data_IF_748135530490
#
_entry.id   IF_748135530490
#
_cell.length_a   1.000
_cell.length_b   1.000
_cell.length_c   1.000
_cell.angle_alpha   90.00
_cell.angle_beta   90.00
_cell.angle_gamma   90.00
#
_symmetry.space_group_name_H-M   'P 1'
#
loop_
_entity.id
_entity.type
_entity.pdbx_description
1 polymer ?
#
# COMPACT_ATOMS: atom_id res chain seq x y z
N UNK A 1 16.97 26.13 1.19
CA UNK A 1 15.31 25.83 1.53
C UNK A 1 14.95 24.82 0.58
N UNK A 2 14.36 23.37 1.48
CA UNK A 2 13.89 22.35 0.85
C UNK A 2 12.18 23.17 0.58
N UNK A 3 11.06 22.69 -0.16
CA UNK A 3 9.93 22.12 -0.18
C UNK A 3 9.19 21.25 0.05
N UNK A 4 7.87 21.35 0.84
CA UNK A 4 7.22 19.90 0.55
C UNK A 4 6.79 19.60 -0.43
N UNK A 5 6.57 18.10 -0.86
CA UNK A 5 5.91 17.71 -2.12
C UNK A 5 5.23 16.81 -1.68
N UNK A 6 4.05 16.40 -2.78
CA UNK A 6 3.10 15.40 -3.00
C UNK A 6 3.54 14.22 -4.09
N UNK A 7 4.01 12.79 -3.84
CA UNK A 7 4.88 11.64 -4.41
C UNK A 7 3.47 11.28 -4.76
N UNK A 8 3.07 11.10 -6.20
CA UNK A 8 2.48 10.24 -6.63
C UNK A 8 3.23 8.81 -7.20
N UNK A 9 3.07 7.75 -6.87
CA UNK A 9 3.59 6.41 -7.61
C UNK A 9 3.33 6.27 -8.68
N UNK A 10 4.14 6.03 -9.84
CA UNK A 10 3.56 5.50 -11.05
C UNK A 10 3.84 4.36 -11.30
N UNK A 11 3.28 3.03 -11.45
CA UNK A 11 3.19 2.05 -11.81
C UNK A 11 3.59 1.87 -13.05
N UNK A 12 4.22 1.58 -14.22
CA UNK A 12 4.78 0.94 -15.04
C UNK A 12 4.65 -0.59 -15.31
N UNK A 13 3.66 -0.83 -15.68
CA UNK A 13 3.42 -2.56 -16.33
C UNK A 13 3.66 -2.48 -17.47
N UNK A 14 4.11 -3.83 -17.96
CA UNK A 14 4.09 -4.14 -19.29
C UNK A 14 5.14 -5.87 -19.25
N UNK A 15 4.71 -6.48 -20.38
CA UNK A 15 5.55 -7.92 -21.05
C UNK A 15 6.87 -7.50 -20.64
N UNK A 16 7.41 -8.60 -21.44
CA UNK A 16 9.20 -8.08 -21.18
C UNK A 16 9.59 -7.57 -22.60
N UNK A 17 8.79 -7.76 -23.67
CA UNK A 17 9.02 -7.58 -24.63
C UNK A 17 8.82 -5.53 -25.65
N UNK A 18 8.78 -4.79 -24.70
CA UNK A 18 8.59 -3.61 -24.62
C UNK A 18 9.46 -2.78 -23.74
N UNK A 19 10.88 -2.92 -23.71
CA UNK A 19 11.65 -2.47 -22.34
C UNK A 19 11.89 -0.63 -22.87
N UNK A 20 12.42 -0.75 -24.05
CA UNK A 20 12.94 0.69 -24.57
C UNK A 20 11.44 1.77 -24.24
N UNK A 21 9.86 1.45 -24.43
CA UNK A 21 8.90 2.00 -24.59
C UNK A 21 8.82 2.18 -22.68
N UNK A 22 8.69 1.06 -22.19
CA UNK A 22 8.73 1.49 -20.52
C UNK A 22 9.99 2.56 -20.19
N UNK A 23 11.43 2.35 -20.77
CA UNK A 23 12.16 3.32 -20.17
C UNK A 23 12.06 5.13 -20.88
N UNK A 24 11.19 4.61 -21.45
CA UNK A 24 10.28 6.30 -22.38
C UNK A 24 9.22 6.65 -21.10
N UNK A 25 8.80 6.13 -21.03
CA UNK A 25 7.68 6.27 -19.79
C UNK A 25 8.89 6.92 -18.72
N UNK A 26 9.73 6.26 -18.26
CA UNK A 26 10.44 6.40 -16.61
C UNK A 26 11.25 8.00 -17.44
N UNK A 27 11.64 8.05 -18.33
CA UNK A 27 12.15 9.25 -18.68
C UNK A 27 11.68 10.67 -19.15
N UNK A 28 9.89 10.03 -19.80
CA UNK A 28 9.32 11.30 -19.27
C UNK A 28 9.02 11.75 -18.22
N UNK A 29 8.62 10.72 -17.19
CA UNK A 29 8.44 11.16 -16.01
C UNK A 29 9.75 12.09 -15.05
N UNK A 30 10.70 11.18 -15.03
CA UNK A 30 12.05 12.38 -14.56
C UNK A 30 12.29 13.62 -15.14
N UNK A 31 11.87 13.56 -16.80
CA UNK A 31 11.53 14.72 -16.95
C UNK A 31 11.05 16.07 -16.09
N UNK A 32 9.54 15.57 -16.19
CA UNK A 32 8.44 16.26 -16.29
C UNK A 32 8.71 16.78 -14.68
N UNK A 33 9.37 15.85 -13.96
CA UNK A 33 10.02 16.24 -12.31
C UNK A 33 11.41 17.41 -12.22
N UNK A 34 11.79 17.25 -13.05
CA UNK A 34 13.01 18.07 -13.21
C UNK A 34 12.68 19.63 -13.66
N UNK A 35 11.68 19.45 -14.15
CA UNK A 35 11.04 20.86 -15.11
C UNK A 35 9.95 21.49 -13.98
N UNK A 36 9.53 20.78 -13.59
CA UNK A 36 7.97 21.25 -12.64
C UNK A 36 7.86 21.04 -10.93
N UNK A 37 8.85 20.10 -10.53
CA UNK A 37 8.47 19.46 -8.99
C UNK A 37 8.54 20.64 -8.15
N UNK A 38 9.80 21.60 -8.61
CA UNK A 38 9.74 22.57 -7.58
C UNK A 38 8.43 23.74 -7.86
N UNK A 39 8.11 24.36 -8.81
CA UNK A 39 7.23 25.18 -8.53
C UNK A 39 6.20 24.60 -8.01
N UNK A 40 5.49 23.18 -8.55
CA UNK A 40 3.99 22.48 -8.66
C UNK A 40 4.08 21.74 -7.52
N UNK A 41 5.11 21.27 -6.36
CA UNK A 41 4.93 20.86 -5.00
C UNK A 41 4.37 19.51 -5.63
N UNK A 42 5.23 18.89 -6.70
CA UNK A 42 4.49 17.62 -6.83
C UNK A 42 5.57 16.35 -7.56
N UNK A 43 6.14 15.39 -7.27
CA UNK A 43 6.58 14.54 -8.02
C UNK A 43 6.34 13.07 -8.25
N UNK A 44 6.21 12.66 -9.66
CA UNK A 44 5.94 11.49 -10.04
C UNK A 44 7.10 10.01 -9.14
N UNK A 45 7.47 9.14 -8.79
CA UNK A 45 7.63 8.50 -8.64
C UNK A 45 7.99 7.20 -9.59
N UNK A 46 8.66 6.69 -10.58
CA UNK A 46 8.05 5.44 -11.24
C UNK A 46 8.69 4.44 -10.71
N UNK A 47 7.61 3.38 -10.74
CA UNK A 47 8.14 1.95 -10.16
C UNK A 47 8.12 1.01 -11.03
N UNK A 48 9.01 0.04 -11.43
CA UNK A 48 8.83 -1.00 -12.18
C UNK A 48 9.32 -2.35 -11.45
N UNK A 49 8.90 -3.51 -11.65
CA UNK A 49 9.32 -4.97 -10.76
C UNK A 49 10.67 -4.89 -11.01
N UNK A 50 11.67 -4.88 -12.04
CA UNK A 50 12.96 -4.89 -12.56
C UNK A 50 13.87 -4.34 -11.86
N UNK A 51 13.22 -2.61 -11.24
CA UNK A 51 14.30 -2.14 -10.63
C UNK A 51 13.45 -1.87 -9.51
N UNK A 52 12.78 -1.76 -8.89
CA UNK A 52 11.73 -1.28 -7.57
C UNK A 52 11.12 -2.42 -7.02
N UNK A 53 11.37 -3.70 -7.37
CA UNK A 53 10.92 -4.66 -6.75
C UNK A 53 12.22 -5.48 -5.92
N UNK A 54 11.47 -5.62 -4.40
CA UNK A 54 12.77 -6.41 -3.57
C UNK A 54 12.41 -8.16 -3.58
N UNK A 55 13.31 -8.35 -4.41
CA UNK A 55 13.37 -10.48 -4.59
C UNK A 55 13.07 -10.52 -2.98
N UNK A 56 11.86 -11.40 -2.86
CA UNK A 56 11.16 -12.05 -2.06
C UNK A 56 11.05 -13.16 -1.56
N UNK A 57 11.05 -14.00 -0.87
CA UNK A 57 11.06 -15.65 -0.59
C UNK A 57 9.35 -15.35 0.36
N UNK A 58 8.24 -15.11 -0.54
CA UNK A 58 6.97 -14.61 0.59
C UNK A 58 6.26 -14.98 -0.57
N UNK A 59 6.19 -16.04 -1.19
CA UNK A 59 4.63 -16.42 -1.98
C UNK A 59 4.75 -16.10 -3.60
N UNK A 60 3.66 -16.10 -4.83
CA UNK A 60 4.38 -16.15 -5.83
C UNK A 60 5.12 -15.09 -6.24
N UNK A 61 5.26 -15.22 -7.16
CA UNK A 61 6.35 -13.64 -7.88
C UNK A 61 5.36 -12.29 -7.88
N UNK A 62 4.19 -12.78 -8.43
CA UNK A 62 2.95 -11.66 -8.59
C UNK A 62 2.44 -11.52 -7.61
N UNK A 63 2.35 -12.41 -6.49
CA UNK A 63 2.02 -11.64 -5.14
C UNK A 63 2.81 -11.34 -4.21
N UNK A 64 4.04 -11.07 -4.65
CA UNK A 64 5.01 -10.07 -4.22
C UNK A 64 4.81 -8.70 -4.78
N UNK A 65 5.03 -8.69 -6.38
CA UNK A 65 5.12 -7.07 -6.72
C UNK A 65 4.05 -6.65 -6.60
N UNK A 66 2.72 -7.26 -6.30
CA UNK A 66 1.32 -6.53 -6.46
C UNK A 66 1.29 -5.63 -4.83
N UNK A 67 2.04 -6.22 -3.83
CA UNK A 67 2.22 -5.72 -2.54
C UNK A 67 3.12 -4.91 -2.45
N UNK A 68 3.98 -4.71 -3.34
CA UNK A 68 5.21 -3.45 -3.22
C UNK A 68 4.98 -2.65 -4.58
N UNK A 69 4.30 -2.48 -5.48
CA UNK A 69 3.95 -1.47 -6.34
C UNK A 69 2.69 -1.48 -6.86
N UNK A 70 1.75 -2.39 -6.92
CA UNK A 70 0.53 -2.04 -7.58
C UNK A 70 -0.69 -1.59 -6.28
N UNK A 71 -0.82 -2.44 -5.18
CA UNK A 71 -1.71 -1.90 -3.73
C UNK A 71 -1.33 -0.11 -3.70
N UNK A 72 0.41 0.39 -3.66
CA UNK A 72 0.13 2.12 -3.58
C UNK A 72 0.36 3.11 -4.54
N UNK A 73 0.82 2.02 -5.86
CA UNK A 73 0.17 2.97 -7.16
C UNK A 73 -0.46 3.68 -7.06
N UNK A 74 -0.12 5.20 -7.47
CA UNK A 74 -1.65 6.20 -8.35
C UNK A 74 -2.05 6.24 -9.47
N UNK A 75 -1.38 5.97 -10.26
CA UNK A 75 -0.87 6.07 -11.55
C UNK A 75 -0.63 4.56 -11.99
N UNK A 76 -1.62 4.23 -13.10
CA UNK A 76 -0.60 2.88 -14.18
C UNK A 76 -0.37 3.05 -15.45
N UNK A 77 0.43 3.02 -16.08
CA UNK A 77 0.67 3.25 -17.32
C UNK A 77 1.29 1.36 -18.00
N UNK A 78 -0.19 0.71 -18.10
CA UNK A 78 0.54 -0.71 -19.08
C UNK A 78 0.95 -0.52 -20.52
N UNK A 79 1.78 -1.35 -20.90
CA UNK A 79 2.30 -0.92 -22.49
C UNK A 79 2.19 -2.27 -22.76
N UNK A 80 1.81 -2.36 -24.12
CA UNK A 80 1.92 -3.89 -25.21
C UNK A 80 2.18 -3.52 -26.37
N UNK A 81 3.29 -4.78 -26.85
CA UNK A 81 3.59 -4.48 -28.39
C UNK A 81 2.96 -6.13 -28.98
N UNK A 82 3.54 -7.26 -28.94
CA UNK A 82 3.75 -8.57 -29.42
C UNK A 82 3.38 -9.28 -28.50
N UNK A 83 3.15 -9.58 -27.04
CA UNK A 83 3.02 -9.76 -26.27
C UNK A 83 1.68 -9.82 -25.07
N UNK A 84 1.00 -10.49 -24.83
CA UNK A 84 0.27 -10.24 -23.16
C UNK A 84 0.69 -10.67 -22.38
N UNK A 85 1.69 -11.35 -22.41
CA UNK A 85 2.42 -11.87 -20.99
C UNK A 85 1.89 -13.32 -20.51
N UNK A 86 2.67 -13.99 -19.78
CA UNK A 86 2.45 -15.24 -18.96
C UNK A 86 1.64 -15.20 -17.97
N UNK A 87 0.59 -15.94 -18.39
CA UNK A 87 -0.75 -16.08 -17.76
C UNK A 87 -0.27 -16.67 -15.87
N UNK A 88 -0.88 -15.45 -15.18
CA UNK A 88 -0.91 -16.25 -14.05
C UNK A 88 -2.16 -16.73 -13.00
N UNK A 89 -1.77 -17.04 -11.85
CA UNK A 89 -3.05 -18.32 -11.11
C UNK A 89 -4.28 -17.64 -11.24
N UNK A 90 -4.31 -16.21 -11.30
CA UNK A 90 -5.72 -15.79 -10.96
C UNK A 90 -6.09 -14.63 -12.95
N UNK A 91 -5.41 -14.89 -13.51
CA UNK A 91 -5.37 -13.89 -14.49
C UNK A 91 -4.69 -14.33 -15.99
N UNK A 92 -5.17 -13.86 -16.93
CA UNK A 92 -4.78 -13.94 -18.37
C UNK A 92 -3.01 -13.39 -18.04
N UNK A 93 -2.75 -12.05 -17.58
CA UNK A 93 -1.25 -12.22 -17.50
C UNK A 93 -0.87 -11.57 -16.21
N UNK A 94 0.37 -11.19 -15.47
CA UNK A 94 0.45 -9.90 -14.75
C UNK A 94 0.35 -8.82 -14.93
N UNK A 95 0.55 -8.07 -16.28
CA UNK A 95 -0.03 -6.85 -16.33
C UNK A 95 -1.51 -6.63 -16.79
N UNK A 96 -1.74 -7.63 -16.83
CA UNK A 96 -3.77 -7.76 -17.03
C UNK A 96 -4.05 -7.53 -15.85
N UNK A 97 -3.79 -7.99 -14.48
CA UNK A 97 -4.53 -8.28 -12.95
C UNK A 97 -3.63 -6.57 -12.49
N UNK A 98 -3.29 -6.13 -12.93
CA UNK A 98 -2.43 -5.03 -12.51
C UNK A 98 -3.47 -3.99 -13.05
N UNK A 99 -3.55 -4.21 -14.29
CA UNK A 99 -4.42 -3.07 -14.95
C UNK A 99 -6.21 -3.47 -14.19
N UNK A 100 -6.57 -4.40 -14.27
CA UNK A 100 -8.14 -4.51 -13.29
C UNK A 100 -8.13 -4.08 -11.83
N UNK A 101 -7.06 -4.96 -11.31
CA UNK A 101 -7.07 -4.64 -9.78
C UNK A 101 -6.80 -2.71 -9.92
N UNK A 102 -6.39 -2.08 -10.71
CA UNK A 102 -6.02 -0.88 -10.25
C UNK A 102 -7.48 0.16 -11.05
N UNK A 103 -7.89 -0.72 -11.82
CA UNK A 103 -9.17 0.52 -12.82
C UNK A 103 -10.32 0.00 -11.57
N UNK A 104 -10.14 -1.45 -11.13
CA UNK A 104 -11.51 -1.71 -10.01
C UNK A 104 -11.28 -0.65 -8.43
N UNK A 105 -9.92 0.29 -8.51
CA UNK A 105 -9.85 0.86 -7.22
C UNK A 105 -10.30 2.87 -7.73
N UNK A 106 -10.69 2.71 -8.74
CA UNK A 106 -10.71 4.05 -8.99
C UNK A 106 -9.54 4.97 -9.73
N UNK A 107 -8.76 4.54 -9.61
CA UNK A 107 -7.45 5.41 -9.97
C UNK A 107 -7.28 5.35 -11.72
N UNK A 108 -6.61 6.20 -12.03
CA UNK A 108 -5.72 6.66 -13.24
C UNK A 108 -5.26 5.31 -13.83
N UNK A 109 -5.79 4.68 -15.42
CA UNK A 109 -5.11 3.84 -15.60
C UNK A 109 -5.03 4.08 -17.39
N UNK A 110 -3.50 3.99 -17.55
CA UNK A 110 -3.55 4.27 -19.07
C UNK A 110 -3.27 3.03 -19.64
N UNK A 111 -3.64 2.63 -20.90
CA UNK A 111 -2.87 1.59 -21.48
C UNK A 111 -2.87 1.54 -22.98
N UNK A 112 -1.51 1.05 -23.52
CA UNK A 112 -1.22 1.34 -24.68
C UNK A 112 -0.87 0.38 -25.86
N UNK A 113 -1.53 0.48 -26.76
CA UNK A 113 -0.68 -0.58 -27.36
C UNK A 113 0.34 -0.12 -28.40
N UNK A 114 1.62 -0.67 -28.82
CA UNK A 114 2.45 -0.30 -30.14
C UNK A 114 1.51 -0.65 -31.47
N UNK A 115 1.25 0.09 -32.39
CA UNK A 115 1.59 0.09 -33.68
C UNK A 115 2.55 -0.41 -34.44
N UNK A 116 3.99 -0.49 -34.05
CA UNK A 116 5.14 -0.48 -35.21
C UNK A 116 5.04 -2.13 -35.28
N UNK A 117 5.76 -2.10 -36.56
CA UNK A 117 5.64 -3.53 -37.55
C UNK A 117 6.30 -4.89 -36.04
N UNK A 118 5.70 -5.44 -36.55
CA UNK A 118 5.80 -6.85 -35.57
C UNK A 118 6.78 -7.17 -36.29
N UNK A 119 7.80 -8.24 -35.10
CA UNK A 119 8.50 -9.05 -35.60
C UNK A 119 8.30 -10.38 -36.90
N UNK A 120 9.24 -10.63 -37.48
CA UNK A 120 8.69 -11.91 -38.18
C UNK A 120 7.99 -13.13 -37.44
N UNK A 121 9.37 -13.54 -36.22
CA UNK A 121 9.41 -14.77 -35.63
C UNK A 121 8.13 -14.48 -34.55
N UNK A 122 7.34 -13.52 -34.77
CA UNK A 122 6.06 -13.34 -33.45
C UNK A 122 5.73 -14.85 -33.36
N UNK A 123 5.41 -14.80 -31.22
CA UNK A 123 4.71 -15.89 -31.08
C UNK A 123 3.16 -15.93 -31.26
N UNK A 124 2.22 -16.59 -32.38
CA UNK A 124 1.20 -16.02 -32.73
C UNK A 124 0.00 -16.52 -32.04
N UNK A 125 -0.01 -17.34 -31.25
CA UNK A 125 -1.00 -16.76 -29.43
C UNK A 125 -0.31 -16.35 -28.71
N UNK A 126 0.09 -15.71 -28.19
CA UNK A 126 0.52 -14.79 -27.52
C UNK A 126 -0.01 -13.49 -28.25
N UNK A 127 0.25 -13.00 -29.62
CA UNK A 127 -0.59 -11.71 -30.55
C UNK A 127 -2.35 -12.33 -30.45
N UNK A 128 -2.39 -13.51 -30.84
CA UNK A 128 -4.01 -13.67 -30.91
C UNK A 128 -4.76 -13.26 -29.27
N UNK A 129 -3.82 -14.08 -27.86
CA UNK A 129 -4.31 -13.60 -26.76
C UNK A 129 -4.06 -11.93 -26.53
N UNK A 130 -3.60 -10.91 -27.01
CA UNK A 130 -3.28 -9.70 -26.85
C UNK A 130 -4.49 -8.87 -27.44
N UNK A 131 -4.70 -9.36 -28.90
CA UNK A 131 -5.69 -8.96 -29.55
C UNK A 131 -7.13 -9.38 -29.19
N UNK A 132 -7.28 -10.28 -28.33
CA UNK A 132 -8.87 -10.26 -27.48
C UNK A 132 -8.50 -9.68 -26.51
N UNK A 133 -7.95 -9.84 -25.51
CA UNK A 133 -7.43 -9.12 -24.29
C UNK A 133 -8.02 -7.36 -25.19
N UNK A 134 -7.15 -6.75 -26.19
CA UNK A 134 -7.93 -5.41 -26.57
C UNK A 134 -8.76 -5.26 -26.46
N UNK A 135 -9.47 -6.26 -27.63
CA UNK A 135 -11.45 -6.24 -27.86
C UNK A 135 -11.79 -5.81 -26.10
N UNK A 136 -11.63 -6.73 -25.51
CA UNK A 136 -12.66 -6.40 -24.32
C UNK A 136 -11.97 -5.22 -23.21
N UNK A 137 -10.76 -4.67 -23.67
CA UNK A 137 -10.71 -3.48 -23.06
C UNK A 137 -11.36 -2.55 -23.78
N UNK A 138 -11.27 -2.50 -25.20
CA UNK A 138 -11.93 -1.25 -25.85
C UNK A 138 -13.38 -1.28 -25.68
N UNK A 139 -14.26 -1.89 -25.09
CA UNK A 139 -15.55 -2.02 -24.37
C UNK A 139 -15.61 -1.61 -23.31
N UNK A 140 -14.19 -1.35 -21.99
CA UNK A 140 -14.60 -1.13 -21.27
C UNK A 140 -14.12 0.57 -20.77
N UNK A 141 -13.45 0.68 -21.81
CA UNK A 141 -12.86 2.27 -21.72
C UNK A 141 -11.68 2.56 -23.04
N UNK A 142 -11.60 3.71 -23.15
CA UNK A 142 -10.61 4.64 -24.22
C UNK A 142 -9.14 3.37 -23.88
N UNK A 143 -8.35 3.41 -25.34
CA UNK A 143 -7.24 2.71 -25.42
C UNK A 143 -6.11 3.51 -25.78
N UNK A 144 -4.82 4.01 -26.03
CA UNK A 144 -4.24 4.52 -26.18
C UNK A 144 -3.34 3.60 -27.32
N UNK A 145 -2.57 4.49 -28.60
CA UNK A 145 -2.04 3.11 -29.10
C UNK A 145 -0.52 4.57 -29.71
N UNK A 146 0.06 3.95 -29.95
CA UNK A 146 1.96 4.77 -30.24
C UNK A 146 2.30 4.09 -31.63
N UNK A 147 2.96 5.05 -32.40
CA UNK A 147 3.67 4.67 -33.30
C UNK A 147 5.18 4.57 -33.13
N UNK A 148 5.69 5.41 -31.99
CA UNK A 148 7.27 5.50 -31.85
C UNK A 148 6.97 5.91 -30.30
N UNK A 149 8.23 5.84 -29.62
CA UNK A 149 8.78 6.42 -28.55
C UNK A 149 9.00 7.84 -28.51
N UNK A 150 8.95 8.96 -29.25
CA UNK A 150 8.28 9.98 -29.16
C UNK A 150 7.15 10.53 -29.16
N UNK A 151 6.18 9.67 -29.96
CA UNK A 151 5.15 10.14 -29.34
C UNK A 151 3.80 9.40 -28.35
N UNK A 152 4.91 8.36 -27.73
CA UNK A 152 4.76 7.48 -26.20
C UNK A 152 5.07 9.01 -25.17
N UNK A 153 6.20 9.14 -25.88
CA UNK A 153 6.35 10.50 -24.38
C UNK A 153 5.79 11.46 -24.34
N UNK A 154 5.24 12.33 -25.91
CA UNK A 154 3.96 13.09 -25.52
C UNK A 154 2.91 13.07 -24.69
N UNK A 155 2.35 11.13 -25.18
CA UNK A 155 1.29 10.88 -24.90
C UNK A 155 1.18 10.67 -23.09
N UNK A 156 1.93 10.16 -22.47
CA UNK A 156 2.54 10.09 -21.35
C UNK A 156 3.46 11.71 -20.66
N UNK A 157 3.29 12.69 -20.98
CA UNK A 157 3.18 13.73 -20.73
C UNK A 157 1.57 14.41 -20.66
N UNK A 158 0.83 14.02 -21.66
CA UNK A 158 -0.31 14.67 -21.69
C UNK A 158 -1.20 14.42 -20.62
N UNK A 159 -0.90 12.91 -20.78
CA UNK A 159 -1.35 11.65 -19.58
C UNK A 159 -1.57 12.11 -17.95
N UNK A 160 -0.01 12.33 -17.44
CA UNK A 160 0.04 12.81 -16.07
C UNK A 160 -0.16 14.30 -15.91
N UNK A 161 -0.37 14.96 -16.84
CA UNK A 161 -0.83 16.24 -16.94
C UNK A 161 -2.33 16.49 -16.49
N UNK A 162 -3.19 15.87 -17.03
CA UNK A 162 -4.71 15.32 -16.94
C UNK A 162 -4.78 14.93 -15.10
N UNK A 163 -3.91 13.45 -15.10
CA UNK A 163 -4.12 12.82 -14.23
C UNK A 163 -3.92 13.95 -12.38
N UNK A 164 -3.13 15.02 -12.95
CA UNK A 164 -2.48 15.82 -11.95
C UNK A 164 -4.20 17.11 -11.58
N UNK A 165 -5.13 17.23 -12.56
CA UNK A 165 -6.10 18.16 -12.24
C UNK A 165 -6.98 16.85 -11.79
N UNK A 166 -7.14 15.84 -11.40
CA UNK A 166 -8.20 15.00 -10.84
C UNK A 166 -7.50 14.25 -9.51
N UNK A 167 -6.30 14.64 -9.45
CA UNK A 167 -5.52 13.81 -8.13
C UNK A 167 -5.01 15.16 -7.04
N UNK A 168 -5.43 16.34 -7.65
CA UNK A 168 -4.88 17.86 -6.81
C UNK A 168 -6.55 18.13 -6.11
N UNK A 169 -8.06 17.64 -7.18
CA UNK A 169 -9.09 18.32 -7.02
C UNK A 169 -9.71 18.91 -5.25
N UNK A 170 -9.96 19.35 -4.93
CA UNK A 170 -10.50 19.63 -3.58
C UNK A 170 -11.47 18.34 -3.24
N UNK A 171 -11.15 17.55 -2.23
CA UNK A 171 -12.21 16.46 -1.88
C UNK A 171 -11.60 14.98 -2.37
N UNK A 172 -9.98 15.29 -3.02
CA UNK A 172 -9.35 13.68 -3.57
C UNK A 172 -8.22 14.18 -2.69
N UNK A 173 -8.39 14.14 -0.91
CA UNK A 173 -7.05 13.83 -0.47
C UNK A 173 -6.53 12.37 -0.91
N UNK A 174 -4.75 11.91 -1.15
CA UNK A 174 -4.58 10.84 -1.59
C UNK A 174 -4.77 9.83 -0.38
N UNK A 175 -5.39 8.87 -0.19
CA UNK A 175 -5.44 7.79 0.64
C UNK A 175 -4.09 7.73 1.46
N UNK A 176 -3.52 7.46 1.02
CA UNK A 176 -2.20 8.18 2.10
C UNK A 176 -2.12 9.16 2.70
N UNK A 177 -2.64 10.34 2.19
CA UNK A 177 -2.56 11.59 3.29
C UNK A 177 -3.98 11.56 4.27
N UNK A 178 -5.03 10.70 4.06
CA UNK A 178 -5.89 10.22 5.17
C UNK A 178 -5.41 9.76 5.93
N UNK A 179 -4.71 7.82 5.47
CA UNK A 179 -4.11 7.44 6.49
C UNK A 179 -3.02 7.83 7.40
N UNK A 180 -2.61 9.16 6.73
CA UNK A 180 -1.17 9.95 7.55
C UNK A 180 -2.00 10.49 8.78
N UNK A 181 -3.06 11.37 8.68
CA UNK A 181 -3.73 12.27 9.48
C UNK A 181 -4.04 11.50 10.52
N UNK A 182 -4.68 10.49 10.40
CA UNK A 182 -5.65 9.77 11.42
C UNK A 182 -4.29 9.11 12.37
N UNK A 183 -5.43 8.93 13.82
CA UNK A 183 -4.56 8.12 14.69
C UNK A 183 -4.05 6.85 14.39
N UNK A 184 -2.63 6.91 14.77
CA UNK A 184 -2.15 5.31 14.88
C UNK A 184 -1.25 4.80 15.87
N UNK A 185 -1.78 3.72 16.45
CA UNK A 185 -1.47 2.71 17.79
C UNK A 185 0.07 2.04 17.35
N UNK A 186 1.06 2.15 18.29
CA UNK A 186 1.68 0.80 18.12
C UNK A 186 1.59 0.40 20.01
N UNK A 187 1.58 -1.02 19.83
CA UNK A 187 1.23 -1.44 21.44
C UNK A 187 2.45 -1.98 21.92
N UNK A 188 3.06 -1.81 23.02
CA UNK A 188 3.98 -2.96 23.10
C UNK A 188 3.93 -3.89 25.23
N UNK A 189 4.21 -4.97 24.95
CA UNK A 189 4.19 -5.27 25.96
C UNK A 189 5.08 -5.13 27.12
N UNK A 190 4.84 -4.76 28.36
CA UNK A 190 5.84 -4.47 29.64
C UNK A 190 5.52 -5.40 30.64
N UNK A 191 6.45 -5.58 31.38
CA UNK A 191 6.11 -6.09 33.25
C UNK A 191 7.21 -5.75 33.80
N UNK A 192 7.33 -5.84 35.09
CA UNK A 192 7.85 -5.05 35.82
C UNK A 192 7.50 -6.28 37.27
N UNK A 193 8.78 -6.53 37.76
CA UNK A 193 8.80 -7.28 38.90
C UNK A 193 9.28 -6.96 40.14
N UNK A 194 8.15 -6.97 41.36
CA UNK A 194 8.53 -6.02 42.44
C UNK A 194 8.94 -7.18 43.42
N UNK A 195 9.18 -7.15 45.04
CA UNK A 195 9.58 -8.22 45.65
C UNK A 195 8.48 -7.66 46.59
N UNK A 196 7.66 -8.87 46.93
CA UNK A 196 6.54 -8.40 47.92
C UNK A 196 6.92 -9.77 48.89
N UNK A 197 7.49 -8.93 49.86
CA UNK A 197 7.67 -9.61 50.92
C UNK A 197 8.72 -11.08 51.12
N UNK A 198 9.07 -11.63 51.85
CA UNK A 198 9.79 -13.17 52.37
C UNK A 198 8.38 -14.43 52.54
N UNK A 199 9.33 -15.46 52.19
CA UNK A 199 8.41 -16.80 52.14
C UNK A 199 8.85 -16.63 53.75
N UNK A 200 8.11 -17.70 55.15
CA UNK A 200 8.59 -18.10 56.10
C UNK A 200 10.06 -18.90 56.08
N UNK A 201 10.65 -19.37 54.74
CA UNK A 201 11.44 -20.05 54.88
C UNK A 201 12.77 -19.02 54.38
N UNK A 202 12.33 -17.79 54.25
CA UNK A 202 13.43 -16.98 53.81
C UNK A 202 13.32 -16.22 52.93
N UNK A 203 12.80 -16.99 51.76
CA UNK A 203 12.77 -17.03 50.00
C UNK A 203 12.34 -15.44 49.74
N UNK A 204 12.52 -14.63 49.06
CA UNK A 204 11.64 -13.49 48.56
C UNK A 204 10.53 -14.10 47.36
N UNK A 205 9.62 -13.30 47.77
CA UNK A 205 8.51 -13.40 46.69
C UNK A 205 8.68 -12.27 46.24
N UNK A 206 7.88 -12.57 45.03
CA UNK A 206 8.08 -11.75 43.52
C UNK A 206 6.83 -11.78 43.50
N UNK A 207 5.94 -10.10 43.03
CA UNK A 207 4.72 -9.85 42.25
C UNK A 207 5.28 -9.76 40.61
N UNK A 208 4.60 -9.96 40.17
CA UNK A 208 4.77 -9.52 38.61
C UNK A 208 3.47 -8.85 37.99
N UNK A 209 4.07 -7.83 37.54
CA UNK A 209 2.91 -6.33 37.18
C UNK A 209 3.20 -6.87 35.67
N UNK A 210 1.95 -6.81 34.58
CA UNK A 210 2.34 -6.58 33.49
C UNK A 210 1.22 -5.20 32.81
N UNK A 211 1.55 -4.92 31.52
CA UNK A 211 0.80 -3.73 31.18
C UNK A 211 1.53 -3.95 29.51
N UNK A 212 0.45 -3.06 28.54
CA UNK A 212 0.92 -2.36 27.77
C UNK A 212 1.27 -1.07 27.44
N UNK A 213 1.78 -0.82 26.54
CA UNK A 213 2.16 0.81 26.53
C UNK A 213 1.73 0.88 25.06
N UNK A 214 0.39 1.65 24.58
CA UNK A 214 -0.19 1.95 23.83
C UNK A 214 0.29 3.57 23.63
N UNK A 215 0.59 3.46 22.29
CA UNK A 215 1.43 4.76 21.82
C UNK A 215 1.17 5.52 20.79
N UNK A 216 0.16 6.90 20.28
CA UNK A 216 -0.35 6.93 18.93
C UNK A 216 0.71 7.98 19.01
N UNK A 217 1.56 7.43 17.21
CA UNK A 217 2.19 7.59 16.60
C UNK A 217 1.32 8.67 15.48
N UNK A 218 0.00 9.32 15.13
CA UNK A 218 -0.47 9.72 13.87
C UNK A 218 -0.20 11.18 14.61
N UNK A 219 -0.88 11.72 13.43
CA UNK A 219 -0.95 13.49 13.70
C UNK A 219 -2.13 13.88 14.31
N UNK A 220 -3.24 13.24 15.03
CA UNK A 220 -4.59 13.53 15.63
C UNK A 220 -4.86 13.06 16.72
N UNK A 221 -5.67 13.53 17.34
CA UNK A 221 -6.13 12.64 18.41
C UNK A 221 -7.21 11.67 18.16
N UNK A 222 -7.14 10.38 18.99
CA UNK A 222 -7.52 9.27 19.12
C UNK A 222 -9.00 9.35 20.15
N UNK A 223 -10.06 9.63 19.35
CA UNK A 223 -11.42 9.54 20.77
C UNK A 223 -12.32 7.91 20.79
N UNK A 224 -12.40 8.15 21.77
CA UNK A 224 -13.60 6.71 22.26
C UNK A 224 -12.47 5.93 22.04
N UNK A 225 -11.44 5.76 22.45
CA UNK A 225 -10.31 5.01 22.60
C UNK A 225 -10.74 3.88 23.70
N UNK A 226 -10.69 2.58 22.89
CA UNK A 226 -11.16 1.46 23.98
C UNK A 226 -9.95 0.18 23.89
N UNK A 227 -10.06 -0.70 24.49
CA UNK A 227 -9.05 -2.02 24.81
C UNK A 227 -10.03 -2.89 25.03
N UNK A 228 -10.13 -4.16 24.42
CA UNK A 228 -11.03 -5.62 24.33
C UNK A 228 -9.75 -6.92 24.02
N UNK A 229 -10.56 -7.75 24.46
CA UNK A 229 -9.84 -9.05 23.79
C UNK A 229 -10.66 -9.72 22.68
N UNK A 230 -9.61 -10.08 21.66
CA UNK A 230 -10.22 -10.42 20.58
C UNK A 230 -11.03 -11.12 20.55
N UNK A 231 -10.81 -12.74 21.34
CA UNK A 231 -10.84 -13.89 21.80
C UNK A 231 -11.94 -13.98 22.68
N UNK A 232 -12.40 -15.39 22.54
CA UNK A 232 -13.70 -15.91 23.67
C UNK A 232 -12.70 -15.96 24.88
N UNK A 233 -11.70 -16.69 24.69
CA UNK A 233 -10.67 -17.85 25.48
C UNK A 233 -9.15 -17.22 25.56
N UNK A 234 -9.07 -15.65 26.57
CA UNK A 234 -7.65 -15.63 26.02
C UNK A 234 -7.07 -15.49 27.22
N UNK A 235 -5.36 -16.17 26.56
CA UNK A 235 -4.18 -15.93 27.86
C UNK A 235 -4.12 -14.54 28.53
N UNK A 236 -4.60 -13.57 27.87
CA UNK A 236 -3.96 -12.44 28.89
C UNK A 236 -5.54 -11.62 28.58
N UNK A 237 -6.02 -11.25 29.48
CA UNK A 237 -7.00 -10.43 30.17
C UNK A 237 -6.58 -8.76 29.64
N UNK A 238 -7.28 -7.75 29.12
CA UNK A 238 -7.15 -6.58 29.31
C UNK A 238 -8.19 -6.19 29.94
N UNK A 239 -7.46 -5.02 31.23
CA UNK A 239 -8.04 -4.39 32.25
C UNK A 239 -8.34 -2.67 31.63
N UNK A 240 -9.19 -3.17 30.74
CA UNK A 240 -10.24 -1.48 30.01
C UNK A 240 -10.84 -0.81 31.02
N UNK A 241 -10.23 0.76 30.76
CA UNK A 241 -10.87 1.82 31.79
C UNK A 241 -12.28 1.83 30.45
N UNK A 242 -12.71 3.05 31.18
CA UNK A 242 -14.10 3.50 30.30
C UNK A 242 -13.22 4.31 28.69
N UNK A 243 -14.48 4.74 27.57
CA UNK A 243 -13.64 5.25 26.78
C UNK A 243 -12.46 6.44 27.16
N UNK A 244 -11.77 6.16 26.25
CA UNK A 244 -10.73 7.68 26.81
C UNK A 244 -10.37 8.37 25.55
N UNK A 245 -9.18 9.65 25.59
CA UNK A 245 -8.64 10.11 24.52
C UNK A 245 -7.25 9.51 24.80
N UNK A 246 -6.45 9.40 23.92
CA UNK A 246 -5.04 9.33 23.19
C UNK A 246 -4.81 10.23 22.28
N UNK A 247 -3.98 10.78 23.07
CA UNK A 247 -3.32 12.69 21.91
C UNK A 247 -2.18 11.86 21.00
N UNK A 248 -2.13 12.82 19.79
CA UNK A 248 -0.93 12.78 19.46
C UNK A 248 0.02 12.91 19.76
N UNK A 249 1.15 11.49 19.61
CA UNK A 249 2.06 11.62 20.18
C UNK A 249 1.69 10.88 22.34
N UNK A 250 0.99 10.62 22.74
CA UNK A 250 0.48 10.48 23.71
C UNK A 250 0.82 8.73 23.77
N UNK A 251 1.42 8.34 24.90
CA UNK A 251 1.56 6.82 24.84
C UNK A 251 0.58 6.82 26.74
N UNK A 252 0.35 5.79 26.72
CA UNK A 252 -0.59 5.48 27.71
C UNK A 252 -0.51 3.95 28.15
N UNK A 253 -0.45 3.51 29.45
CA UNK A 253 -0.83 2.20 30.19
C UNK A 253 -1.68 1.36 30.07
N UNK A 254 -1.80 0.21 29.65
CA UNK A 254 -2.98 -0.48 29.70
C UNK A 254 -2.53 -1.66 30.89
N UNK A 255 -3.31 -2.19 31.71
CA UNK A 255 -2.91 -3.06 32.69
C UNK A 255 -3.15 -3.96 31.91
N UNK A 256 -2.73 -5.52 32.00
CA UNK A 256 -3.26 -6.82 31.57
C UNK A 256 -3.27 -7.56 32.56
N UNK A 257 -3.82 -8.53 32.84
CA UNK A 257 -3.49 -9.82 33.96
C UNK A 257 -3.42 -11.17 32.68
N UNK A 258 -2.31 -12.36 32.76
CA UNK A 258 -2.48 -13.46 32.51
C UNK A 258 -3.22 -14.36 33.54
N UNK A 259 -4.24 -15.27 32.47
CA UNK A 259 -4.36 -16.22 32.95
C UNK A 259 -4.18 -17.53 32.83
N UNK A 260 -4.22 -18.29 33.68
CA UNK A 260 -3.85 -19.81 34.56
C UNK A 260 -4.44 -20.56 33.55
N UNK A 261 -4.46 -21.06 32.19
CA UNK A 261 -5.19 -22.22 31.51
C UNK A 261 -5.71 -21.47 30.25
N UNK A 262 -5.35 -20.04 29.45
CA UNK A 262 -5.63 -19.97 28.01
C UNK A 262 -4.70 -20.23 27.06
N UNK A 263 -5.27 -21.08 26.18
CA UNK A 263 -3.94 -21.56 25.17
C UNK A 263 -4.11 -20.41 23.66
N UNK A 264 -5.13 -19.45 24.24
CA UNK A 264 -5.18 -18.75 23.14
C UNK A 264 -3.67 -17.32 22.82
N UNK A 265 -3.59 -16.99 21.80
CA UNK A 265 -3.07 -15.69 21.45
C UNK A 265 -3.04 -14.38 22.48
N UNK A 266 -2.05 -13.80 22.67
CA UNK A 266 -1.87 -12.66 23.21
C UNK A 266 -2.19 -11.18 22.23
N UNK A 267 -3.01 -11.15 22.31
CA UNK A 267 -3.65 -9.85 21.51
C UNK A 267 -4.58 -8.71 22.10
N UNK A 268 -4.29 -7.23 22.15
CA UNK A 268 -5.08 -6.63 22.73
C UNK A 268 -6.23 -5.76 21.06
N UNK A 269 -7.00 -5.24 20.96
CA UNK A 269 -8.09 -5.14 20.44
C UNK A 269 -7.78 -3.84 20.55
N UNK A 270 -7.19 -2.63 19.47
CA UNK A 270 -7.85 -0.80 20.15
C UNK A 270 -8.78 -0.65 19.23
N UNK A 271 -9.85 -0.10 19.95
CA UNK A 271 -10.95 0.78 19.07
C UNK A 271 -10.92 2.25 18.96
N UNK A 272 -11.14 2.49 17.92
CA UNK A 272 -11.09 4.16 17.94
C UNK A 272 -11.73 5.33 17.35
N UNK A 273 -12.07 6.19 17.64
CA UNK A 273 -12.83 7.28 16.23
C UNK A 273 -11.57 8.64 16.25
N UNK A 274 -11.39 9.02 15.16
CA UNK A 274 -10.67 10.44 14.30
C UNK A 274 -11.47 10.90 12.94
N UNK A 275 -11.19 11.83 12.70
CA UNK A 275 -11.64 12.47 11.88
C UNK A 275 -11.20 11.94 10.06
N UNK A 276 -11.13 10.59 10.36
CA UNK A 276 -11.09 9.72 8.81
C UNK A 276 -12.18 8.73 9.12
N UNK A 277 -12.67 8.34 10.74
CA UNK A 277 -13.71 7.92 10.27
C UNK A 277 -13.67 6.85 12.00
N UNK A 278 -14.71 5.37 12.11
CA UNK A 278 -14.05 4.79 13.48
C UNK A 278 -13.05 3.74 12.80
N UNK A 279 -12.35 2.94 13.93
CA UNK A 279 -11.25 2.35 13.38
C UNK A 279 -11.10 1.05 14.32
N UNK A 280 -11.00 -0.12 13.91
CA UNK A 280 -10.29 -1.34 14.68
C UNK A 280 -9.05 -1.69 14.87
N UNK A 281 -8.21 -2.14 15.53
CA UNK A 281 -7.19 -2.56 15.02
C UNK A 281 -6.55 -4.04 16.18
N UNK A 282 -6.53 -4.75 16.00
CA UNK A 282 -5.84 -6.22 16.77
C UNK A 282 -4.16 -5.98 16.73
N UNK A 283 -3.39 -6.17 18.06
CA UNK A 283 -1.98 -5.92 18.12
C UNK A 283 -1.69 -7.52 19.04
N UNK A 284 -0.82 -7.91 18.26
CA UNK A 284 -0.28 -9.08 18.81
C UNK A 284 1.06 -8.71 19.94
N UNK A 285 0.95 -9.23 21.03
CA UNK A 285 1.32 -8.31 22.20
C UNK A 285 2.53 -9.61 23.07
#
# INVERSE_FOLDING_TARGET
>A
MGIEVSAFRVLIASPGDVSHARDTIEDALHWWNQTHSWKRGVVFIPWRWETSAIPLLAGTAQSVIDRQGVQDADIVFALFASRLGSPTGTSLSGTAHEIERTAASGKPVHVYFSSQPLPHDIDTDQLEALRQFRKDLELRGLLGTYSDLDDLRLQVLQAIEHDLTVLQAPGTTPKLEEQRRGARFSVQPREEREINGMSNNGNPRYTTRHWVEVTNHGEEDAIDVQFSNPTENPSMLVLGDNPTVIHAGQMRKVTVLHTMGGGGPDIVRVSWSDSTGNHEKDFHV
#
